data_IF_333190322287
#
_entry.id   IF_333190322287
#
_cell.length_a   1.000
_cell.length_b   1.000
_cell.length_c   1.000
_cell.angle_alpha   90.00
_cell.angle_beta   90.00
_cell.angle_gamma   90.00
#
_symmetry.space_group_name_H-M   'P 1'
#
loop_
_entity.id
_entity.type
_entity.pdbx_description
1 polymer ?
#
# COMPACT_ATOMS: atom_id res chain seq x y z
N UNK A 1 23.23 -17.68 15.44
CA UNK A 1 22.06 -18.14 14.82
C UNK A 1 21.74 -16.78 14.09
N UNK A 2 21.74 -16.91 12.28
CA UNK A 2 20.98 -15.97 11.86
C UNK A 2 19.65 -15.89 12.21
N UNK A 3 18.68 -15.18 12.81
CA UNK A 3 17.28 -15.12 12.74
C UNK A 3 16.99 -14.52 11.30
N UNK A 4 16.22 -15.38 10.99
CA UNK A 4 15.54 -15.16 9.31
C UNK A 4 14.67 -14.17 9.90
N UNK A 5 14.52 -12.88 8.82
CA UNK A 5 13.61 -11.32 9.36
C UNK A 5 12.84 -11.54 7.78
N UNK A 6 11.60 -11.92 7.79
CA UNK A 6 10.54 -11.94 7.17
C UNK A 6 9.98 -9.97 6.89
N UNK A 7 10.26 -9.48 5.82
CA UNK A 7 9.66 -8.25 5.53
C UNK A 7 8.63 -8.45 4.83
N UNK A 8 7.35 -8.18 5.70
CA UNK A 8 6.26 -8.04 4.78
C UNK A 8 6.29 -6.02 4.61
N UNK A 9 5.37 -6.29 3.13
CA UNK A 9 5.18 -4.44 2.54
C UNK A 9 3.56 -4.65 2.11
N UNK A 10 3.47 -3.32 2.88
CA UNK A 10 1.66 -3.14 2.36
C UNK A 10 1.60 -1.77 1.88
N UNK A 11 0.83 -1.69 1.00
CA UNK A 11 0.29 -0.48 0.23
C UNK A 11 -0.71 0.09 0.27
N UNK A 12 -1.17 1.11 0.95
CA UNK A 12 -2.39 1.88 1.35
C UNK A 12 -2.52 3.29 0.28
N UNK A 13 -3.88 3.13 -0.19
CA UNK A 13 -4.41 4.66 -1.34
C UNK A 13 -5.24 5.03 -0.57
N UNK A 14 -4.77 6.94 0.05
CA UNK A 14 -5.11 7.45 1.37
C UNK A 14 -5.87 8.50 0.06
N UNK A 15 -6.84 8.95 0.50
CA UNK A 15 -7.92 9.62 -0.27
C UNK A 15 -7.99 10.93 0.39
N UNK A 16 -8.30 12.09 -0.30
CA UNK A 16 -8.09 13.94 -0.23
C UNK A 16 -8.70 13.77 1.70
N UNK A 17 -10.27 12.73 2.15
CA UNK A 17 -10.28 12.59 3.15
C UNK A 17 -9.67 11.94 4.60
N UNK A 18 -8.73 11.64 3.99
CA UNK A 18 -7.55 11.27 4.55
C UNK A 18 -7.85 9.46 5.32
N UNK A 19 -8.90 9.32 4.16
CA UNK A 19 -9.14 7.24 4.32
C UNK A 19 -8.35 6.41 3.97
N UNK A 20 -8.16 5.52 3.97
CA UNK A 20 -8.03 4.13 3.76
C UNK A 20 -8.87 4.55 2.11
N UNK A 21 -8.34 4.22 0.98
CA UNK A 21 -9.14 3.84 -0.25
C UNK A 21 -8.96 2.36 -0.93
N UNK A 22 -8.00 2.43 -0.65
CA UNK A 22 -7.35 0.66 -1.34
C UNK A 22 -6.35 0.70 -0.48
N UNK A 23 -5.76 -0.97 -0.31
CA UNK A 23 -4.71 -1.85 -0.20
C UNK A 23 -4.48 -2.75 -0.53
N UNK A 24 -3.07 -2.83 -1.08
CA UNK A 24 -2.42 -3.95 -2.10
C UNK A 24 -0.63 -4.19 -1.93
N UNK A 25 -0.36 -5.23 -2.37
CA UNK A 25 1.15 -5.55 -1.75
C UNK A 25 1.68 -4.99 -2.97
N UNK A 26 1.82 -4.50 -3.92
CA UNK A 26 2.39 -2.93 -4.57
C UNK A 26 1.84 -2.35 -5.17
N UNK A 27 2.28 -1.27 -5.75
CA UNK A 27 1.98 0.32 -5.89
C UNK A 27 1.18 0.33 -6.81
N UNK A 28 1.93 -0.82 -7.78
CA UNK A 28 0.87 -0.66 -9.55
C UNK A 28 -0.63 -1.37 -9.59
N UNK A 29 -0.31 -2.78 -8.26
CA UNK A 29 -1.87 -3.29 -7.82
C UNK A 29 -2.98 -1.96 -6.76
N UNK A 30 -2.53 -0.44 -6.22
CA UNK A 30 -2.67 0.30 -5.62
C UNK A 30 -3.09 1.40 -7.18
N UNK A 31 -2.54 1.12 -8.18
CA UNK A 31 -2.57 2.59 -8.96
C UNK A 31 -4.09 1.88 -9.70
N UNK A 32 -3.80 0.40 -10.29
CA UNK A 32 -5.56 -0.29 -11.02
C UNK A 32 -6.30 -0.25 -9.94
N UNK A 33 -6.74 -0.23 -8.51
CA UNK A 33 -7.69 -0.30 -7.72
C UNK A 33 -8.50 0.69 -8.11
N UNK A 34 -7.31 2.39 -8.01
CA UNK A 34 -7.45 3.23 -8.05
C UNK A 34 -8.09 3.74 -9.06
N UNK A 35 -7.66 3.73 -9.67
CA UNK A 35 -7.94 3.94 -11.57
C UNK A 35 -9.49 3.46 -11.69
N UNK A 36 -9.51 1.97 -11.49
CA UNK A 36 -11.05 1.02 -11.78
C UNK A 36 -12.04 1.94 -10.55
N UNK A 37 -11.74 2.64 -9.37
CA UNK A 37 -12.63 3.34 -8.58
C UNK A 37 -12.62 4.61 -9.46
N UNK A 38 -12.08 5.38 -10.64
CA UNK A 38 -12.30 6.19 -10.77
C UNK A 38 -11.52 7.61 -10.36
N UNK A 39 -10.60 7.38 -9.68
CA UNK A 39 -9.45 8.58 -9.44
C UNK A 39 -8.50 8.31 -10.17
N UNK A 40 -8.12 9.38 -10.04
CA UNK A 40 -7.20 10.14 -11.45
C UNK A 40 -5.19 9.65 -10.18
N UNK A 41 -4.50 10.00 -10.93
CA UNK A 41 -3.17 9.40 -10.08
C UNK A 41 -2.79 11.01 -10.23
N UNK A 42 -2.43 10.91 -8.76
CA UNK A 42 -2.09 12.53 -8.00
C UNK A 42 -3.41 13.05 -7.49
N UNK A 43 -4.14 12.48 -7.15
CA UNK A 43 -5.40 12.87 -6.16
C UNK A 43 -5.40 12.04 -5.23
N UNK A 44 -4.50 11.37 -4.61
CA UNK A 44 -4.57 10.34 -3.21
C UNK A 44 -3.09 9.90 -3.01
N UNK A 45 -3.09 10.07 -1.97
CA UNK A 45 -1.46 9.81 -1.48
C UNK A 45 -1.00 7.76 -1.20
N UNK A 46 0.47 7.59 -1.66
CA UNK A 46 0.69 6.27 -0.82
C UNK A 46 1.29 6.11 0.43
N UNK A 47 0.72 5.53 0.80
CA UNK A 47 1.47 5.11 2.36
C UNK A 47 1.98 3.61 2.20
N UNK A 48 3.15 3.46 2.24
CA UNK A 48 3.94 1.92 2.51
C UNK A 48 3.80 1.54 4.19
N UNK A 49 3.37 0.56 4.48
CA UNK A 49 3.71 -0.19 5.90
C UNK A 49 4.60 -1.09 5.48
N UNK A 50 5.53 -1.20 6.31
CA UNK A 50 7.00 -2.18 6.32
C UNK A 50 6.35 -2.87 7.71
N UNK A 51 6.49 -4.45 7.57
CA UNK A 51 6.66 -4.97 9.18
C UNK A 51 7.63 -5.94 8.94
N UNK A 52 8.38 -5.95 10.02
CA UNK A 52 9.56 -7.42 10.30
C UNK A 52 9.15 -8.23 10.71
N UNK A 53 8.88 -9.83 10.53
CA UNK A 53 8.38 -10.63 11.40
C UNK A 53 9.56 -11.39 11.57
N UNK A 54 9.45 -11.50 13.10
CA UNK A 54 11.12 -12.75 12.82
C UNK A 54 10.17 -14.35 12.53
N UNK A 55 10.88 -15.08 11.87
CA UNK A 55 11.02 -15.90 10.73
C UNK A 55 11.14 -16.93 12.20
#
# INVERSE_FOLDING_TARGET
>A
MLTSVKVVRKYYAINYDRRIAAEADSEEEIDRIMEEKGYKKGTYDILVSIKYVKS
#
